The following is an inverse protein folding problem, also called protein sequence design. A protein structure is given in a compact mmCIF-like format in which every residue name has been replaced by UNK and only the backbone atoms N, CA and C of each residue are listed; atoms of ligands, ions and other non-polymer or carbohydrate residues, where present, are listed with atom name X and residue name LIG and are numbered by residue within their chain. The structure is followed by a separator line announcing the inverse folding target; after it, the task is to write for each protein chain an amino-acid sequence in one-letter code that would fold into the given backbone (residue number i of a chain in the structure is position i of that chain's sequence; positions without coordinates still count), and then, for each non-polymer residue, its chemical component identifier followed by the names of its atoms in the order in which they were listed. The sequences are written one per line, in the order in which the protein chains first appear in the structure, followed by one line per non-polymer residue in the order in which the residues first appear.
data_IF_688810588282
#
_entry.id   IF_688810588282
#
_cell.length_a   1.000
_cell.length_b   1.000
_cell.length_c   1.000
_cell.angle_alpha   90.00
_cell.angle_beta   90.00
_cell.angle_gamma   90.00
#
_symmetry.space_group_name_H-M   'P 1'
#
loop_
_entity.id
_entity.type
_entity.pdbx_description
1 polymer ?
#
# COMPACT_ATOMS: atom_id res chain seq x y z
N UNK A 1 -25.24 56.72 -16.01
CA UNK A 1 -24.29 55.87 -15.17
C UNK A 1 -24.11 54.67 -15.47
N UNK A 2 -23.48 54.38 -16.32
CA UNK A 2 -23.35 52.70 -17.09
C UNK A 2 -22.09 52.11 -15.93
N UNK A 3 -22.36 51.38 -15.39
CA UNK A 3 -21.12 50.69 -14.35
C UNK A 3 -20.88 49.31 -15.36
N UNK A 4 -19.99 49.37 -15.77
CA UNK A 4 -18.86 48.54 -16.70
C UNK A 4 -18.17 47.33 -15.41
N UNK A 5 -18.38 46.68 -15.29
CA UNK A 5 -18.27 45.11 -14.29
C UNK A 5 -17.28 44.28 -15.48
N UNK A 6 -15.92 44.82 -15.15
CA UNK A 6 -15.03 44.08 -15.51
C UNK A 6 -14.97 42.36 -15.07
N UNK A 7 -15.62 41.72 -15.64
CA UNK A 7 -15.41 40.38 -15.25
C UNK A 7 -13.63 39.53 -15.91
N UNK A 8 -12.83 39.45 -14.56
CA UNK A 8 -11.60 38.86 -14.43
C UNK A 8 -11.90 37.82 -14.55
N UNK A 9 -11.37 37.05 -15.75
CA UNK A 9 -11.36 35.56 -16.11
C UNK A 9 -10.18 34.94 -14.96
N UNK A 10 -10.36 33.57 -14.53
CA UNK A 10 -9.54 33.24 -13.50
C UNK A 10 -8.71 32.53 -14.54
N UNK A 11 -7.56 33.01 -14.19
CA UNK A 11 -6.04 32.97 -14.72
C UNK A 11 -5.68 31.41 -14.47
N UNK A 12 -5.25 30.26 -15.27
CA UNK A 12 -5.04 29.12 -14.89
C UNK A 12 -3.73 28.67 -14.22
N UNK A 13 -3.85 27.99 -13.20
CA UNK A 13 -2.55 27.91 -12.32
C UNK A 13 -1.32 27.23 -13.35
N UNK A 14 -1.07 28.38 -14.27
CA UNK A 14 0.64 28.29 -14.76
C UNK A 14 1.51 28.02 -13.68
N UNK A 15 2.31 26.86 -13.71
CA UNK A 15 3.50 26.29 -13.47
C UNK A 15 4.26 26.99 -12.29
N UNK A 16 3.98 27.52 -11.25
CA UNK A 16 4.19 28.32 -9.86
C UNK A 16 5.62 27.46 -9.33
N UNK A 17 5.55 26.22 -9.74
CA UNK A 17 6.29 24.97 -9.10
C UNK A 17 7.84 24.96 -9.25
N UNK A 18 8.06 25.48 -10.88
CA UNK A 18 9.60 25.85 -11.15
C UNK A 18 10.26 27.14 -10.39
N UNK A 19 8.92 28.33 -10.06
CA UNK A 19 9.67 29.37 -9.46
C UNK A 19 10.33 29.40 -8.26
N UNK A 20 9.51 28.64 -7.75
CA UNK A 20 9.86 28.54 -5.74
C UNK A 20 11.11 27.83 -5.82
N UNK A 21 12.14 27.23 -6.43
CA UNK A 21 13.66 26.92 -6.12
C UNK A 21 14.44 27.94 -6.37
N UNK A 22 13.79 28.86 -6.41
CA UNK A 22 15.35 29.83 -6.62
C UNK A 22 15.56 30.11 -4.91
N UNK A 23 16.71 29.40 -4.03
CA UNK A 23 17.57 30.11 -2.80
C UNK A 23 17.85 31.14 -2.63
N UNK A 24 17.27 31.63 -1.46
CA UNK A 24 16.86 33.28 -1.25
C UNK A 24 18.41 33.88 -0.34
N UNK A 25 19.37 32.32 0.37
CA UNK A 25 20.52 32.43 1.28
C UNK A 25 21.26 31.23 0.86
N UNK A 26 22.07 31.42 1.48
CA UNK A 26 23.27 30.49 1.08
C UNK A 26 22.76 28.93 1.79
N UNK A 27 21.80 29.05 2.85
CA UNK A 27 21.59 28.52 3.84
C UNK A 27 20.02 27.30 2.68
N UNK A 28 19.38 28.43 2.38
CA UNK A 28 18.51 27.62 1.33
C UNK A 28 18.76 26.92 0.33
N UNK A 29 20.02 27.50 -0.53
CA UNK A 29 21.36 26.52 -1.63
C UNK A 29 21.73 24.82 -1.10
N UNK A 30 21.76 25.11 0.29
CA UNK A 30 22.31 23.93 0.76
C UNK A 30 21.61 22.99 1.60
N UNK A 31 20.39 23.33 2.06
CA UNK A 31 19.19 22.47 2.14
C UNK A 31 18.45 21.96 0.66
N UNK A 32 18.41 22.56 -0.28
CA UNK A 32 17.86 22.58 -1.68
C UNK A 32 19.14 21.68 -2.27
N UNK A 33 20.31 21.34 -2.09
CA UNK A 33 21.24 20.26 -2.63
C UNK A 33 20.90 18.99 -1.71
N UNK A 34 20.92 19.19 -0.56
CA UNK A 34 20.69 18.10 0.27
C UNK A 34 19.39 17.47 0.14
N UNK A 35 18.48 18.07 -0.49
CA UNK A 35 16.75 17.27 -0.83
C UNK A 35 17.06 16.57 -1.87
N UNK A 36 17.95 17.50 -3.04
CA UNK A 36 18.15 16.61 -4.26
C UNK A 36 18.96 15.71 -4.08
N UNK A 37 20.15 15.42 -3.30
CA UNK A 37 21.29 14.44 -3.05
C UNK A 37 19.76 13.68 -2.52
N UNK A 38 19.11 13.48 -1.34
CA UNK A 38 18.46 12.67 -0.63
C UNK A 38 17.08 12.25 -1.44
N UNK A 39 16.86 12.74 -2.36
CA UNK A 39 15.79 12.17 -3.55
C UNK A 39 16.37 11.31 -4.55
N UNK A 40 17.61 11.89 -4.95
CA UNK A 40 18.62 10.97 -6.09
C UNK A 40 18.88 9.85 -5.14
N UNK A 41 19.45 9.97 -3.95
CA UNK A 41 19.64 8.41 -3.76
C UNK A 41 18.34 7.57 -3.01
N UNK A 42 17.63 8.19 -2.94
CA UNK A 42 16.41 7.46 -2.81
C UNK A 42 15.88 6.64 -4.18
N UNK A 43 15.58 7.44 -5.40
CA UNK A 43 15.27 6.92 -6.57
C UNK A 43 16.35 5.85 -7.50
N UNK A 44 17.55 6.43 -7.09
CA UNK A 44 18.97 5.47 -7.48
C UNK A 44 18.45 4.18 -7.40
N UNK A 45 18.34 3.22 -7.10
CA UNK A 45 17.93 1.88 -6.90
C UNK A 45 16.86 1.31 -7.98
N UNK A 46 15.79 2.19 -8.48
CA UNK A 46 15.03 2.19 -9.00
C UNK A 46 15.22 2.55 -10.16
N UNK A 47 16.12 3.23 -10.92
CA UNK A 47 16.78 3.96 -11.95
C UNK A 47 17.96 2.73 -12.34
N UNK A 48 18.64 1.62 -11.41
CA UNK A 48 19.42 0.52 -11.77
C UNK A 48 18.79 -0.40 -11.76
N UNK A 49 17.55 -0.43 -11.18
CA UNK A 49 16.76 -1.99 -11.30
C UNK A 49 15.75 -1.84 -12.95
N UNK A 50 15.72 -0.72 -13.68
CA UNK A 50 15.35 0.22 -14.85
C UNK A 50 16.28 -0.41 -15.56
N UNK A 51 17.56 0.19 -15.33
CA UNK A 51 18.59 -0.44 -16.35
C UNK A 51 18.86 -1.72 -16.64
N UNK A 52 19.16 -2.50 -15.15
CA UNK A 52 19.39 -3.85 -15.39
C UNK A 52 18.42 -4.82 -16.02
N UNK A 53 17.03 -4.04 -16.09
CA UNK A 53 16.02 -4.75 -16.83
C UNK A 53 16.49 -5.27 -18.14
N UNK A 54 17.14 -4.23 -18.80
CA UNK A 54 17.22 -3.58 -19.99
C UNK A 54 18.65 -4.38 -20.39
N UNK A 55 19.58 -4.91 -19.59
CA UNK A 55 20.22 -5.95 -19.30
C UNK A 55 20.49 -7.72 -20.07
N UNK A 56 21.40 -8.37 -20.47
CA UNK A 56 21.03 -9.54 -20.94
C UNK A 56 21.91 -10.13 -18.94
N UNK A 57 21.52 -11.44 -19.05
CA UNK A 57 21.62 -12.02 -17.47
C UNK A 57 23.28 -11.67 -17.18
N UNK A 58 24.09 -11.78 -18.02
CA UNK A 58 25.46 -11.61 -18.08
C UNK A 58 26.00 -10.68 -17.49
N UNK A 59 25.38 -9.59 -18.44
CA UNK A 59 25.80 -8.35 -17.91
C UNK A 59 25.51 -7.90 -16.94
N UNK A 60 24.65 -8.03 -15.98
CA UNK A 60 24.05 -7.35 -15.08
C UNK A 60 24.64 -7.32 -13.65
N UNK A 61 25.89 -8.78 -13.38
CA UNK A 61 26.79 -8.80 -12.66
C UNK A 61 27.99 -8.61 -13.12
N UNK A 62 28.29 -8.68 -14.28
CA UNK A 62 29.95 -8.49 -14.76
C UNK A 62 30.54 -7.42 -14.21
N UNK A 63 32.22 -8.16 -14.09
CA UNK A 63 32.96 -7.55 -13.30
C UNK A 63 33.87 -6.09 -13.75
N UNK A 64 32.55 -5.43 -15.15
CA UNK A 64 33.07 -4.03 -15.46
C UNK A 64 31.75 -3.82 -15.02
N UNK A 65 31.91 -2.59 -14.37
CA UNK A 65 30.57 -1.61 -13.63
C UNK A 65 29.84 -0.88 -15.08
N UNK A 66 28.70 -1.38 -15.68
CA UNK A 66 28.13 -0.31 -16.53
C UNK A 66 27.01 0.21 -16.33
N UNK A 67 26.98 1.13 -15.73
CA UNK A 67 25.07 1.81 -15.48
C UNK A 67 24.37 1.14 -16.82
N UNK A 68 24.49 1.88 -17.94
CA UNK A 68 24.13 1.67 -19.08
C UNK A 68 23.82 0.23 -19.73
N UNK A 69 22.70 -0.40 -20.49
CA UNK A 69 23.61 -1.48 -21.01
C UNK A 69 24.50 -1.08 -21.93
N UNK A 70 25.22 -2.34 -22.12
CA UNK A 70 26.03 -2.39 -23.55
C UNK A 70 25.31 -2.91 -24.44
N UNK A 71 24.72 -3.77 -24.21
CA UNK A 71 23.74 -5.17 -25.02
C UNK A 71 22.47 -4.31 -24.57
N UNK A 72 21.69 -4.32 -25.69
CA UNK A 72 19.89 -3.69 -25.18
C UNK A 72 18.82 -4.95 -25.76
N UNK A 73 18.71 -5.80 -24.55
CA UNK A 73 17.84 -6.75 -24.89
C UNK A 73 16.67 -6.45 -23.88
N UNK A 74 16.22 -5.28 -23.68
CA UNK A 74 14.96 -5.00 -22.28
C UNK A 74 13.95 -5.36 -23.60
N UNK A 75 13.37 -5.38 -24.74
CA UNK A 75 12.31 -5.45 -25.36
C UNK A 75 12.15 -7.30 -25.29
N UNK A 76 12.82 -8.16 -25.45
CA UNK A 76 13.09 -9.56 -24.87
C UNK A 76 12.73 -9.98 -23.34
N UNK A 77 13.69 -9.24 -22.78
CA UNK A 77 13.07 -9.45 -21.52
C UNK A 77 11.69 -9.03 -20.73
N UNK A 78 11.14 -8.36 -21.00
CA UNK A 78 9.64 -8.10 -21.01
C UNK A 78 9.21 -8.61 -21.76
N UNK A 79 9.30 -9.10 -22.83
CA UNK A 79 8.27 -9.83 -23.66
C UNK A 79 8.54 -11.32 -22.90
N UNK A 80 9.76 -11.54 -22.53
CA UNK A 80 9.69 -13.36 -21.98
C UNK A 80 9.05 -12.86 -20.31
N UNK A 81 8.91 -11.87 -19.79
CA UNK A 81 8.37 -12.00 -18.60
C UNK A 81 6.75 -11.87 -18.82
N UNK A 82 6.04 -11.39 -19.82
CA UNK A 82 4.66 -10.91 -19.99
C UNK A 82 4.19 -12.00 -20.68
N UNK A 83 4.70 -13.01 -21.05
CA UNK A 83 3.91 -13.83 -22.57
C UNK A 83 4.79 -14.98 -22.32
N UNK A 84 5.77 -15.59 -21.50
CA UNK A 84 6.33 -17.04 -21.70
C UNK A 84 6.01 -17.21 -20.64
N UNK A 85 5.81 -16.53 -19.48
CA UNK A 85 4.24 -17.16 -18.20
C UNK A 85 3.42 -16.44 -18.20
N UNK A 86 2.70 -16.61 -17.38
CA UNK A 86 1.26 -16.15 -17.70
C UNK A 86 1.07 -15.50 -16.50
N UNK A 87 1.72 -13.93 -16.84
CA UNK A 87 2.10 -13.14 -15.58
C UNK A 87 1.40 -12.14 -15.29
N UNK A 88 0.38 -11.80 -16.13
CA UNK A 88 -0.85 -11.12 -16.27
C UNK A 88 -1.69 -11.49 -14.69
N UNK A 89 -1.90 -13.35 -14.94
CA UNK A 89 -2.06 -13.87 -13.97
C UNK A 89 -2.16 -13.33 -12.61
N UNK A 90 -0.90 -13.76 -12.27
CA UNK A 90 0.03 -13.73 -11.17
C UNK A 90 0.06 -12.24 -10.74
N UNK A 91 -0.62 -10.91 -11.71
CA UNK A 91 -0.86 -10.12 -11.14
C UNK A 91 -2.15 -9.85 -10.68
N UNK A 92 -3.19 -10.10 -11.48
CA UNK A 92 -4.42 -10.34 -11.22
C UNK A 92 -4.91 -11.54 -10.16
N UNK A 93 -4.03 -11.98 -9.54
CA UNK A 93 -3.80 -13.02 -8.43
C UNK A 93 -3.43 -11.84 -6.96
N UNK A 94 -2.37 -11.26 -7.12
CA UNK A 94 -2.09 -10.07 -6.51
C UNK A 94 -3.04 -9.20 -6.22
N UNK A 95 -4.03 -8.67 -7.36
CA UNK A 95 -4.94 -7.58 -6.81
C UNK A 95 -6.25 -8.35 -5.98
N UNK A 96 -6.17 -9.54 -6.70
CA UNK A 96 -7.86 -10.01 -5.67
C UNK A 96 -7.43 -10.29 -4.60
N UNK A 97 -6.01 -10.76 -4.46
CA UNK A 97 -5.73 -10.86 -2.68
C UNK A 97 -5.25 -9.88 -2.25
N UNK A 98 -5.07 -8.80 -2.55
CA UNK A 98 -4.93 -7.11 -1.76
C UNK A 98 -6.19 -6.77 -1.90
N UNK A 99 -7.24 -6.62 -2.61
CA UNK A 99 -8.58 -6.39 -2.28
C UNK A 99 -9.38 -6.80 -1.45
N UNK A 100 -9.75 -8.49 -1.95
CA UNK A 100 -10.36 -9.34 -0.85
C UNK A 100 -9.78 -9.23 0.62
N UNK A 101 -8.65 -8.86 0.84
CA UNK A 101 -7.87 -8.49 2.22
C UNK A 101 -8.28 -7.42 2.85
N UNK A 102 -8.40 -6.39 2.20
CA UNK A 102 -9.01 -5.18 2.22
C UNK A 102 -10.60 -4.63 2.61
N UNK A 103 -11.07 -5.42 1.87
CA UNK A 103 -12.12 -5.61 2.27
C UNK A 103 -12.80 -5.89 3.45
N UNK A 104 -12.69 -7.40 3.28
CA UNK A 104 -12.24 -8.30 5.16
C UNK A 104 -11.77 -7.62 6.02
N UNK A 105 -10.91 -6.72 5.91
CA UNK A 105 -9.70 -5.97 7.29
C UNK A 105 -10.80 -4.65 7.30
N UNK A 106 -12.01 -3.65 6.34
CA UNK A 106 -12.27 -2.70 6.49
C UNK A 106 -13.83 -3.08 7.24
N UNK A 107 -14.50 -4.64 6.47
CA UNK A 107 -15.70 -4.98 7.54
C UNK A 107 -15.42 -5.35 8.75
N UNK A 108 -14.41 -5.91 9.28
CA UNK A 108 -14.05 -6.77 10.15
C UNK A 108 -13.67 -4.92 11.39
N UNK A 109 -12.38 -3.91 11.03
CA UNK A 109 -12.15 -3.38 11.53
C UNK A 109 -12.91 -2.37 12.06
N UNK A 110 -13.38 -1.88 11.03
CA UNK A 110 -13.88 -0.62 11.55
C UNK A 110 -15.68 -0.85 12.74
N UNK A 111 -16.31 -1.60 12.45
CA UNK A 111 -16.93 -1.99 13.71
C UNK A 111 -16.43 -2.40 14.78
N UNK A 112 -15.47 -2.86 14.89
CA UNK A 112 -14.76 -3.61 16.33
C UNK A 112 -14.00 -2.06 16.69
N UNK A 113 -13.91 -1.62 15.84
CA UNK A 113 -12.80 -0.20 15.99
C UNK A 113 -13.95 0.86 16.98
N UNK A 114 -15.04 0.95 16.09
CA UNK A 114 -16.40 1.72 16.54
C UNK A 114 -17.00 1.63 18.35
N UNK A 115 -17.44 0.34 18.13
CA UNK A 115 -17.39 -0.86 19.24
C UNK A 115 -16.65 -0.21 20.35
N UNK A 116 -15.33 -0.56 20.46
CA UNK A 116 -14.13 -0.55 21.53
C UNK A 116 -14.38 1.08 21.72
N UNK A 117 -14.20 2.17 20.88
CA UNK A 117 -13.96 3.86 20.75
C UNK A 117 -15.86 4.75 21.67
N UNK A 118 -16.69 4.04 21.21
CA UNK A 118 -18.08 4.44 21.42
C UNK A 118 -19.10 4.11 22.32
N UNK A 119 -19.28 2.97 22.11
CA UNK A 119 -20.06 1.92 22.98
C UNK A 119 -19.21 1.61 24.68
N UNK A 120 -20.76 1.82 25.60
CA UNK A 120 -20.09 1.72 26.74
C UNK A 120 -20.64 0.17 27.16
N UNK A 121 -19.10 -0.84 27.32
CA UNK A 121 -19.60 -2.69 27.49
C UNK A 121 -18.24 -2.51 28.36
N UNK A 122 -18.85 -3.69 29.67
CA UNK A 122 -17.85 -4.03 30.30
C UNK A 122 -16.63 -4.84 29.70
N UNK A 123 -15.50 -4.79 29.90
CA UNK A 123 -14.57 -5.42 29.50
C UNK A 123 -13.25 -4.48 27.93
N UNK A 124 -14.61 -3.65 27.79
CA UNK A 124 -14.03 -2.86 26.48
C UNK A 124 -12.47 -2.55 26.83
N UNK A 125 -11.76 -1.84 27.76
CA UNK A 125 -10.44 -1.81 27.96
C UNK A 125 -9.75 -2.87 28.06
N UNK A 126 -9.99 -3.82 28.40
CA UNK A 126 -9.30 -5.43 28.06
C UNK A 126 -9.22 -5.71 26.99
N UNK A 127 -10.06 -5.99 26.46
CA UNK A 127 -10.13 -6.38 24.63
C UNK A 127 -9.52 -5.09 24.20
N UNK A 128 -9.28 -3.87 24.44
CA UNK A 128 -8.39 -3.10 23.78
C UNK A 128 -7.07 -3.51 24.41
N UNK A 129 -7.09 -3.88 25.13
CA UNK A 129 -5.47 -4.13 25.85
C UNK A 129 -4.95 -4.90 24.82
N UNK A 130 -5.64 -6.28 24.31
CA UNK A 130 -5.41 -7.31 24.13
C UNK A 130 -5.23 -7.02 22.37
N UNK A 131 -6.09 -6.29 22.20
CA UNK A 131 -5.65 -5.80 21.01
C UNK A 131 -4.14 -4.90 20.42
N UNK A 132 -3.72 -4.17 21.38
CA UNK A 132 -2.71 -3.27 21.62
C UNK A 132 -1.56 -4.47 21.68
N UNK A 133 -1.68 -5.32 22.70
CA UNK A 133 -1.02 -6.76 22.46
C UNK A 133 -0.56 -7.21 21.65
N UNK A 134 -1.55 -7.26 20.77
CA UNK A 134 -1.61 -8.56 19.56
C UNK A 134 -0.65 -7.61 18.49
N UNK A 135 -0.30 -6.24 18.63
CA UNK A 135 0.54 -5.80 17.44
C UNK A 135 2.10 -6.16 17.12
N UNK A 136 2.55 -6.56 19.06
CA UNK A 136 3.90 -7.66 19.05
C UNK A 136 3.84 -8.74 18.99
N UNK A 137 2.80 -9.82 18.10
CA UNK A 137 3.24 -10.68 17.79
C UNK A 137 3.38 -10.69 16.71
N UNK A 138 4.78 -11.04 16.08
CA UNK A 138 5.31 -11.66 14.49
C UNK A 138 4.51 -12.18 13.83
N UNK A 139 3.88 -11.84 12.92
CA UNK A 139 3.52 -12.82 11.90
C UNK A 139 4.08 -14.67 11.75
N UNK A 140 4.76 -14.17 11.73
CA UNK A 140 6.26 -15.22 11.67
C UNK A 140 6.33 -16.69 12.81
N UNK A 141 5.42 -16.43 13.54
CA UNK A 141 5.45 -17.30 15.04
C UNK A 141 4.21 -17.78 14.88
N UNK A 142 3.17 -17.21 14.24
CA UNK A 142 1.83 -17.69 14.15
C UNK A 142 1.32 -18.47 12.80
N UNK A 143 2.67 -18.39 12.00
CA UNK A 143 2.34 -19.00 10.34
C UNK A 143 2.10 -20.41 10.81
N UNK A 144 3.03 -21.47 11.49
CA UNK A 144 2.57 -22.34 11.50
C UNK A 144 1.70 -23.36 11.74
N UNK A 145 1.45 -23.02 13.09
CA UNK A 145 -0.50 -22.96 13.54
C UNK A 145 -1.25 -22.97 12.27
N UNK A 146 -1.11 -22.15 11.76
CA UNK A 146 -2.44 -21.48 10.65
C UNK A 146 -2.09 -22.16 9.54
N UNK A 147 -0.77 -22.15 8.94
CA UNK A 147 -0.61 -23.11 7.64
C UNK A 147 -0.75 -24.94 8.16
N UNK A 148 -0.82 -25.44 9.44
CA UNK A 148 -1.23 -26.92 9.64
C UNK A 148 -2.37 -26.97 9.71
N UNK A 149 -2.91 -25.79 10.31
CA UNK A 149 -4.75 -25.79 10.29
C UNK A 149 -5.14 -25.66 8.69
N UNK A 150 -4.63 -24.87 7.76
CA UNK A 150 -4.90 -24.97 6.46
C UNK A 150 -4.79 -26.47 5.89
N UNK A 151 -3.49 -26.86 5.73
CA UNK A 151 -3.41 -28.50 5.87
C UNK A 151 -4.11 -29.24 5.77
N UNK A 152 -4.96 -29.04 7.49
CA UNK A 152 -5.90 -30.00 7.57
C UNK A 152 -7.24 -30.26 7.19
N UNK A 153 -7.14 -28.95 7.04
CA UNK A 153 -8.77 -28.58 6.23
C UNK A 153 -9.05 -28.82 4.48
N UNK A 154 -8.10 -29.16 3.95
CA UNK A 154 -7.17 -29.05 2.78
C UNK A 154 -7.61 -27.91 1.80
N UNK A 155 -7.00 -26.47 2.65
CA UNK A 155 -7.51 -25.31 2.02
C UNK A 155 -5.99 -24.53 1.54
N UNK A 156 -4.84 -25.60 1.08
CA UNK A 156 -3.65 -25.33 0.94
C UNK A 156 -4.24 -24.69 -0.67
N UNK A 157 -3.40 -23.90 -1.37
CA UNK A 157 -3.08 -23.34 -2.92
C UNK A 157 -4.43 -23.06 -3.12
N UNK A 158 -5.14 -22.25 -2.34
CA UNK A 158 -6.70 -21.19 -2.61
C UNK A 158 -6.36 -19.76 -2.38
N UNK A 159 -7.31 -19.25 -2.71
CA UNK A 159 -7.13 -17.35 -2.22
C UNK A 159 -7.76 -17.69 -0.87
N UNK A 160 -8.67 -18.31 -0.43
CA UNK A 160 -8.87 -18.47 1.11
C UNK A 160 -7.70 -18.51 1.55
N UNK A 161 -6.93 -19.54 1.66
CA UNK A 161 -5.67 -19.60 2.28
C UNK A 161 -4.08 -18.75 2.12
N UNK A 162 -4.34 -17.59 0.74
CA UNK A 162 -3.42 -16.60 0.84
C UNK A 162 -4.06 -15.29 1.59
N UNK A 163 -5.67 -15.36 1.83
CA UNK A 163 -5.76 -14.10 2.86
C UNK A 163 -6.11 -14.44 4.00
N UNK A 164 -6.57 -15.63 4.26
CA UNK A 164 -7.24 -16.04 5.88
C UNK A 164 -6.68 -15.43 6.70
N UNK A 165 -5.01 -15.51 6.93
CA UNK A 165 -4.37 -14.96 8.04
C UNK A 165 -4.41 -13.42 8.19
N UNK A 166 -4.55 -12.74 7.50
CA UNK A 166 -5.38 -11.16 7.23
C UNK A 166 -6.40 -10.49 7.36
N UNK A 167 -7.35 -11.19 7.67
CA UNK A 167 -8.44 -11.07 7.29
C UNK A 167 -9.11 -10.30 8.97
N UNK A 168 -8.73 -10.44 10.19
CA UNK A 168 -8.47 -9.23 10.87
C UNK A 168 -7.45 -8.51 11.40
N UNK A 169 -6.88 -7.38 10.61
CA UNK A 169 -6.13 -6.24 11.41
C UNK A 169 -6.46 -5.54 12.95
N UNK A 170 -5.56 -5.69 13.29
CA UNK A 170 -5.43 -5.47 14.87
C UNK A 170 -4.53 -3.96 14.19
N UNK A 171 -3.84 -3.84 13.65
CA UNK A 171 -3.63 -2.27 13.45
C UNK A 171 -4.70 -1.34 13.10
N UNK A 172 -5.46 -1.88 12.38
CA UNK A 172 -6.59 -1.25 11.50
C UNK A 172 -7.61 -0.67 12.57
N UNK A 173 -7.72 -1.95 13.38
CA UNK A 173 -8.79 -1.94 15.03
C UNK A 173 -8.10 -0.76 15.67
N UNK A 174 -7.03 -0.40 15.86
CA UNK A 174 -6.41 0.33 16.87
C UNK A 174 -6.46 1.73 16.51
N UNK A 175 -5.79 1.89 14.70
CA UNK A 175 -6.04 3.22 13.72
C UNK A 175 -6.92 3.48 13.98
N UNK A 176 -8.07 3.07 13.82
CA UNK A 176 -9.64 3.30 13.46
C UNK A 176 -10.23 3.73 14.55
N UNK A 177 -9.89 3.45 15.59
CA UNK A 177 -10.72 3.30 17.07
C UNK A 177 -9.69 4.86 18.09
N UNK A 178 -8.84 4.96 17.35
CA UNK A 178 -7.71 6.43 17.68
C UNK A 178 -8.82 7.75 17.07
N UNK A 179 -8.88 7.39 15.85
CA UNK A 179 -9.69 8.22 15.16
C UNK A 179 -11.12 8.33 15.70
N UNK A 180 -11.97 7.34 15.64
CA UNK A 180 -13.47 7.10 16.21
C UNK A 180 -13.53 8.01 17.50
N UNK A 181 -12.10 7.52 18.49
CA UNK A 181 -12.59 8.83 19.67
C UNK A 181 -12.62 10.10 19.47
N UNK A 182 -12.15 10.64 18.85
CA UNK A 182 -11.97 11.73 18.44
C UNK A 182 -13.34 12.67 17.86
N UNK A 183 -14.33 11.79 17.31
CA UNK A 183 -15.31 11.71 16.84
C UNK A 183 -16.35 12.84 17.96
N UNK A 184 -17.25 13.71 17.95
CA UNK A 184 -18.07 14.12 18.73
C UNK A 184 -19.23 13.00 19.36
N UNK A 185 -19.19 12.93 20.69
CA UNK A 185 -20.30 12.13 21.28
C UNK A 185 -21.88 12.31 20.90
N UNK A 186 -22.04 13.71 21.13
CA UNK A 186 -23.69 14.53 21.13
C UNK A 186 -23.95 14.48 19.69
N UNK A 187 -22.80 13.94 18.21
CA UNK A 187 -23.70 14.62 17.25
C UNK A 187 -24.14 12.33 17.19
N UNK A 188 -23.56 11.42 17.59
CA UNK A 188 -23.79 9.96 17.96
C UNK A 188 -25.03 9.58 18.80
N UNK A 189 -25.12 10.53 20.02
CA UNK A 189 -26.50 10.59 20.92
C UNK A 189 -27.72 11.01 19.96
N UNK A 190 -27.05 12.32 19.07
CA UNK A 190 -28.98 13.17 18.48
C UNK A 190 -29.19 11.95 17.37
N UNK A 191 -28.03 11.53 16.79
CA UNK A 191 -28.43 10.08 15.96
C UNK A 191 -29.09 9.10 16.69
N UNK A 192 -29.29 8.92 17.63
CA UNK A 192 -29.69 7.62 18.46
C UNK A 192 -31.12 8.08 18.81
N UNK A 193 -31.35 9.62 19.10
CA UNK A 193 -32.47 10.25 19.69
C UNK A 193 -33.31 9.68 18.14
N UNK A 194 -32.78 10.16 17.22
CA UNK A 194 -33.26 10.48 15.86
C UNK A 194 -33.74 8.88 15.10
N UNK A 195 -33.71 7.95 15.94
CA UNK A 195 -33.88 6.53 15.42
C UNK A 195 -32.47 5.44 14.91
N UNK A 196 -31.56 6.26 14.21
CA UNK A 196 -30.53 5.44 14.14
C UNK A 196 -29.77 4.40 14.79
N UNK A 197 -29.89 2.95 13.92
CA UNK A 197 -29.18 2.27 14.51
C UNK A 197 -27.59 2.65 14.57
N UNK A 198 -26.98 1.95 15.30
CA UNK A 198 -25.45 1.71 15.44
C UNK A 198 -25.04 1.39 14.16
N UNK A 199 -25.41 0.49 13.20
CA UNK A 199 -24.92 0.54 11.65
C UNK A 199 -24.73 1.55 10.51
N UNK A 200 -26.13 2.18 11.21
CA UNK A 200 -26.41 3.67 10.17
C UNK A 200 -25.92 4.21 10.47
N UNK A 201 -25.30 4.64 11.90
CA UNK A 201 -23.76 5.71 12.88
C UNK A 201 -22.81 5.56 11.71
N UNK A 202 -22.41 4.14 12.01
CA UNK A 202 -21.08 3.74 11.12
C UNK A 202 -20.80 3.75 9.99
N UNK A 203 -22.16 4.05 9.13
CA UNK A 203 -21.92 3.89 7.66
C UNK A 203 -22.22 5.48 6.95
N UNK A 204 -22.91 6.40 7.61
CA UNK A 204 -23.69 7.18 7.72
C UNK A 204 -23.00 8.94 8.25
N UNK A 205 -22.55 8.15 9.47
CA UNK A 205 -21.59 9.34 10.05
C UNK A 205 -20.09 9.29 10.49
N UNK A 206 -20.00 8.05 11.19
CA UNK A 206 -18.26 7.56 11.40
C UNK A 206 -17.48 7.08 10.05
N UNK A 207 -18.27 6.68 9.51
CA UNK A 207 -17.18 6.09 8.37
C UNK A 207 -16.67 7.39 6.95
N UNK A 208 -17.86 8.45 6.34
CA UNK A 208 -17.50 9.45 5.76
C UNK A 208 -16.68 10.13 6.62
N UNK A 209 -16.97 10.49 8.10
CA UNK A 209 -15.92 11.80 8.49
C UNK A 209 -14.62 10.79 8.60
N UNK A 210 -14.20 9.05 8.79
CA UNK A 210 -13.22 8.51 8.46
C UNK A 210 -12.02 7.91 7.39
N UNK A 211 -13.00 8.70 6.04
CA UNK A 211 -12.48 8.77 4.57
C UNK A 211 -11.04 9.16 4.68
N UNK A 212 -10.60 9.77 5.52
CA UNK A 212 -9.07 9.95 5.23
C UNK A 212 -8.36 8.74 5.92
N UNK A 213 -8.67 8.55 6.91
CA UNK A 213 -8.03 7.46 8.10
C UNK A 213 -7.94 5.80 7.25
N UNK A 214 -9.52 5.84 6.61
CA UNK A 214 -9.90 4.57 5.78
C UNK A 214 -8.58 4.77 4.40
N UNK A 215 -9.01 5.60 3.78
CA UNK A 215 -7.54 5.56 2.72
C UNK A 215 -6.39 5.55 3.00
N UNK A 216 -5.52 6.61 4.15
CA UNK A 216 -4.53 5.87 4.56
C UNK A 216 -4.27 4.55 4.78
N UNK A 217 -4.86 4.13 5.89
CA UNK A 217 -4.86 2.40 5.91
C UNK A 217 -5.12 1.70 4.98
N UNK A 218 -5.59 1.56 3.75
CA UNK A 218 -5.77 0.74 2.42
C UNK A 218 -4.89 0.67 1.80
N UNK A 219 -4.19 2.24 1.53
CA UNK A 219 -3.03 2.41 1.05
C UNK A 219 -1.75 1.29 1.91
N UNK A 220 -1.67 1.55 3.32
CA UNK A 220 -1.02 0.77 3.95
C UNK A 220 -1.16 -0.63 3.68
N UNK A 221 -2.32 -1.15 3.54
CA UNK A 221 -2.43 -2.28 3.39
C UNK A 221 -2.54 -2.89 2.27
N UNK A 222 -2.92 -2.52 0.99
CA UNK A 222 -2.15 -3.03 0.00
C UNK A 222 -0.97 -2.83 -0.40
N UNK A 223 0.12 -2.08 0.15
CA UNK A 223 1.04 -2.00 -0.35
C UNK A 223 1.90 -3.27 0.73
N UNK A 224 1.49 -3.48 2.10
CA UNK A 224 2.03 -4.48 3.20
C UNK A 224 1.66 -5.64 2.15
N UNK A 225 0.40 -6.20 1.60
CA UNK A 225 -0.27 -7.47 1.03
C UNK A 225 0.65 -7.60 -0.64
N UNK A 226 0.58 -6.79 -1.20
CA UNK A 226 0.75 -6.44 -2.56
C UNK A 226 2.41 -6.98 -2.51
N UNK A 227 3.33 -6.59 -1.87
CA UNK A 227 4.46 -6.95 -1.50
C UNK A 227 5.03 -8.17 -0.48
N UNK A 228 4.30 -9.05 -0.16
CA UNK A 228 4.28 -10.15 0.66
C UNK A 228 4.61 -11.24 -0.32
N UNK A 229 6.28 -11.69 0.06
CA UNK A 229 6.39 -12.89 -0.30
C UNK A 229 6.51 -13.97 0.80
N UNK A 230 6.56 -13.83 1.83
CA UNK A 230 6.50 -14.54 3.22
C UNK A 230 5.44 -15.91 3.10
N UNK A 231 4.35 -15.22 2.91
CA UNK A 231 2.85 -16.49 3.11
C UNK A 231 2.64 -16.92 1.77
N UNK A 232 2.48 -15.98 1.06
CA UNK A 232 2.39 -17.03 -0.53
C UNK A 232 3.44 -18.30 -1.02
N UNK A 233 4.57 -17.89 -0.41
CA UNK A 233 5.65 -18.69 -0.50
C UNK A 233 5.57 -20.25 -0.06
N UNK A 234 4.73 -19.85 1.36
CA UNK A 234 4.17 -21.47 2.12
C UNK A 234 3.04 -22.01 1.55
N UNK A 235 1.89 -21.40 0.97
CA UNK A 235 0.80 -21.83 0.88
C UNK A 235 0.33 -21.88 -0.60
N UNK A 236 1.21 -21.65 -1.53
CA UNK A 236 1.28 -21.51 -2.50
C UNK A 236 1.54 -22.50 -3.51
N UNK A 237 0.90 -23.61 -3.73
CA UNK A 237 1.48 -25.06 -4.40
C UNK A 237 1.69 -25.03 -6.09
N UNK A 238 0.68 -24.26 -6.55
CA UNK A 238 0.27 -24.19 -8.50
C UNK A 238 0.65 -22.95 -8.74
N UNK A 239 1.64 -23.06 -10.26
CA UNK A 239 1.74 -21.72 -10.90
C UNK A 239 0.41 -20.85 -10.93
N UNK A 240 -1.04 -21.28 -10.56
CA UNK A 240 -2.19 -20.46 -11.17
C UNK A 240 -2.51 -19.76 -9.76
N UNK A 241 -1.79 -20.22 -8.77
CA UNK A 241 -2.08 -19.42 -7.87
C UNK A 241 -0.84 -18.51 -7.12
N UNK A 242 -0.08 -18.16 -8.01
CA UNK A 242 1.08 -17.33 -7.77
C UNK A 242 0.39 -15.82 -7.64
N UNK A 243 1.17 -15.18 -6.74
CA UNK A 243 0.94 -13.87 -6.69
C UNK A 243 2.26 -13.06 -7.32
N UNK A 244 2.36 -11.64 -7.61
CA UNK A 244 3.11 -11.10 -8.73
C UNK A 244 4.29 -11.22 -8.04
N UNK A 245 4.96 -11.19 -6.41
CA UNK A 245 5.97 -10.73 -5.53
C UNK A 245 6.45 -12.34 -5.66
N UNK A 246 5.64 -13.57 -5.61
CA UNK A 246 5.83 -14.88 -5.56
C UNK A 246 6.29 -15.15 -7.22
N UNK A 247 6.34 -15.07 -8.22
CA UNK A 247 6.33 -14.92 -9.60
C UNK A 247 7.91 -14.40 -9.99
N UNK A 248 8.47 -13.57 -8.91
CA UNK A 248 9.60 -13.10 -9.37
C UNK A 248 11.10 -14.14 -9.25
N UNK A 249 10.42 -15.25 -7.92
CA UNK A 249 11.63 -16.36 -7.75
C UNK A 249 11.80 -17.21 -9.07
N UNK A 250 10.81 -17.14 -10.04
CA UNK A 250 10.91 -18.26 -10.92
C UNK A 250 12.25 -18.05 -12.23
N UNK A 251 12.48 -16.93 -11.63
CA UNK A 251 13.87 -16.25 -12.55
C UNK A 251 14.91 -16.60 -12.10
N UNK A 252 14.97 -17.04 -10.90
CA UNK A 252 16.15 -17.29 -9.92
C UNK A 252 16.48 -18.81 -9.69
N UNK A 253 17.33 -19.69 -10.45
CA UNK A 253 17.72 -21.09 -9.87
C UNK A 253 19.10 -20.97 -9.41
N UNK A 254 19.43 -22.29 -9.09
CA UNK A 254 21.02 -22.54 -8.26
C UNK A 254 21.79 -22.27 -9.43
N UNK A 255 21.70 -22.92 -11.10
CA UNK A 255 22.63 -23.15 -11.98
C UNK A 255 22.39 -21.64 -13.09
N UNK A 256 21.42 -21.25 -13.18
CA UNK A 256 20.69 -20.23 -13.74
C UNK A 256 20.01 -19.09 -13.41
N UNK A 257 20.43 -18.07 -13.16
CA UNK A 257 19.79 -16.90 -12.58
C UNK A 257 19.80 -16.21 -13.78
N UNK A 258 18.75 -15.59 -14.52
CA UNK A 258 18.16 -14.66 -15.43
C UNK A 258 17.67 -13.06 -14.60
N UNK A 259 19.17 -12.55 -14.56
CA UNK A 259 19.05 -11.67 -13.91
C UNK A 259 18.10 -10.36 -14.59
N UNK A 260 18.35 -10.13 -16.10
CA UNK A 260 17.86 -9.35 -16.65
C UNK A 260 16.08 -9.93 -16.80
N UNK A 261 15.85 -10.40 -16.61
CA UNK A 261 14.53 -10.79 -16.51
C UNK A 261 13.84 -11.15 -15.35
N UNK A 262 14.39 -10.96 -14.17
CA UNK A 262 14.56 -11.21 -12.59
C UNK A 262 14.10 -9.20 -12.25
N UNK A 263 14.94 -8.49 -12.91
CA UNK A 263 14.92 -7.40 -12.42
C UNK A 263 13.71 -6.30 -13.75
N UNK A 264 13.41 -7.42 -15.01
CA UNK A 264 12.36 -6.97 -15.75
C UNK A 264 10.89 -7.57 -15.08
N UNK A 265 10.77 -8.18 -14.10
CA UNK A 265 9.85 -8.60 -13.49
C UNK A 265 9.89 -7.73 -12.68
N UNK A 266 10.59 -7.33 -11.93
CA UNK A 266 10.77 -6.25 -10.79
C UNK A 266 9.74 -4.97 -11.08
N UNK A 267 10.59 -5.08 -12.06
CA UNK A 267 9.85 -3.31 -12.35
C UNK A 267 8.53 -3.55 -12.77
N UNK A 268 8.10 -4.34 -13.43
CA UNK A 268 6.37 -5.19 -13.65
C UNK A 268 5.99 -5.14 -12.09
N UNK A 269 5.94 -5.80 -11.16
CA UNK A 269 5.59 -5.15 -10.32
C UNK A 269 5.82 -4.33 -9.40
N UNK A 270 6.34 -3.39 -9.64
CA UNK A 270 6.85 -2.11 -9.30
C UNK A 270 5.71 -1.62 -9.57
N UNK A 271 5.64 -1.10 -10.68
CA UNK A 271 4.39 -0.22 -11.46
C UNK A 271 2.95 0.25 -11.33
N UNK A 272 2.79 -1.23 -10.85
CA UNK A 272 1.21 -0.86 -10.18
C UNK A 272 1.08 -0.16 -8.57
N UNK A 273 1.86 -0.86 -7.95
CA UNK A 273 2.25 0.31 -6.58
C UNK A 273 2.83 1.65 -6.92
N UNK A 274 3.42 1.89 -8.04
CA UNK A 274 3.94 3.34 -8.17
C UNK A 274 2.55 4.30 -8.71
N UNK A 275 1.66 3.53 -9.52
CA UNK A 275 0.41 3.75 -10.23
C UNK A 275 -0.38 4.45 -8.98
N UNK A 276 -0.68 2.77 -7.84
CA UNK A 276 -1.56 3.57 -6.66
C UNK A 276 -1.49 4.84 -5.97
N UNK A 277 0.40 4.54 -5.70
CA UNK A 277 0.72 5.74 -4.61
C UNK A 277 0.65 7.52 -5.23
N UNK A 278 0.73 6.91 -6.70
CA UNK A 278 0.75 8.87 -7.62
C UNK A 278 -0.91 9.22 -7.42
N UNK A 279 -1.75 8.39 -7.57
CA UNK A 279 -3.41 8.52 -7.26
C UNK A 279 -3.71 8.81 -5.67
N UNK A 280 -3.18 8.28 -4.72
CA UNK A 280 -3.47 8.06 -3.22
C UNK A 280 -2.23 9.25 -2.83
N UNK A 281 -1.67 10.01 -3.00
CA UNK A 281 -0.96 11.03 -2.70
C UNK A 281 -1.65 12.28 -2.18
N UNK A 282 -2.94 12.45 -2.81
CA UNK A 282 -3.87 13.41 -2.91
C UNK A 282 -4.33 13.77 -1.69
N UNK A 283 -4.77 12.27 -1.31
CA UNK A 283 -5.43 12.46 0.23
C UNK A 283 -4.56 12.17 1.00
N UNK A 284 -3.30 11.59 1.16
CA UNK A 284 -2.05 12.00 1.91
C UNK A 284 -2.17 13.61 2.83
N UNK A 285 -1.56 14.17 1.30
CA UNK A 285 -1.43 15.47 1.63
C UNK A 285 -2.71 16.08 2.86
N UNK A 286 -4.35 15.86 2.63
CA UNK A 286 -5.00 16.58 2.88
C UNK A 286 -5.35 16.53 4.16
N UNK A 287 -4.91 14.64 4.36
CA UNK A 287 -4.67 14.46 6.26
C UNK A 287 -3.54 15.05 6.52
N UNK A 288 -2.55 15.21 6.76
CA UNK A 288 -1.65 16.06 7.09
C UNK A 288 -2.23 17.66 7.16
N UNK A 289 -2.51 18.23 6.44
CA UNK A 289 -2.95 19.98 6.46
C UNK A 289 -4.56 19.62 7.81
N UNK A 290 -5.27 19.11 7.56
CA UNK A 290 -5.95 19.12 8.71
C UNK A 290 -5.84 18.86 10.19
N UNK A 291 -4.51 18.00 10.38
CA UNK A 291 -3.65 18.04 11.46
C UNK A 291 -3.15 19.15 12.03
N UNK A 292 -2.58 19.77 11.32
CA UNK A 292 -2.11 21.13 11.71
C UNK A 292 -2.65 22.55 11.85
N UNK A 293 -4.00 22.28 11.60
CA UNK A 293 -4.50 23.60 12.30
C UNK A 293 -5.25 23.64 13.62
N UNK A 294 -4.34 23.40 14.11
CA UNK A 294 -4.77 23.23 16.18
C UNK A 294 -3.59 24.33 16.56
N UNK A 295 -4.00 25.72 16.43
CA UNK A 295 -3.34 26.66 17.09
C UNK A 295 -4.27 27.89 16.83
#
# INVERSE_FOLDING_TARGET
MTVTTSIQRPQAPRLRFLASFKPKSLADAVGTCLLFLGAWLVIFPFVWMLSSSMKPADEVYDSNFHFWPETFVGGANYYGVLFDQPYLTFLANSFIVCIGILIVQLVTAVPAAYALAKLKFRGSTILFGFVVASLTIPINVTSIPIYLGLVKFGLLDTYFSLMFPFFVSVFAIFLFRQFFKDYPDSIIDAARVDGFSEIEIILRLILPAAIPAVAAFSVFSVVAHWNDLYWPLIVVQSQDKMTAALSMLQYQSEFDNDYGRTFASATVVTLPMVVIFLFARRLFIRSITMSGIKG
#
